data_IF_382165683242
#
_entry.id   IF_382165683242
#
_cell.length_a   1.000
_cell.length_b   1.000
_cell.length_c   1.000
_cell.angle_alpha   90.00
_cell.angle_beta   90.00
_cell.angle_gamma   90.00
#
_symmetry.space_group_name_H-M   'P 1'
#
loop_
_entity.id
_entity.type
_entity.pdbx_description
1 polymer ?
#
# COMPACT_ATOMS: atom_id res chain seq x y z
N UNK A 1 2.03 11.66 5.19
CA UNK A 1 1.65 10.80 3.83
C UNK A 1 1.27 10.10 4.34
N UNK A 2 0.11 9.30 3.22
CA UNK A 2 -1.00 7.99 3.60
C UNK A 2 -0.56 7.20 3.02
N UNK A 3 -1.15 6.11 3.15
CA UNK A 3 -1.14 4.44 2.12
C UNK A 3 -2.54 3.77 2.76
N UNK A 4 -2.89 3.68 1.16
CA UNK A 4 -4.33 2.83 1.53
C UNK A 4 -4.22 1.49 0.72
N UNK A 5 -4.67 0.58 1.28
CA UNK A 5 -4.28 -0.96 0.90
C UNK A 5 -5.66 -1.01 -0.06
N UNK A 6 -5.24 -1.77 -1.44
CA UNK A 6 -6.70 -2.28 -2.29
C UNK A 6 -6.77 -3.64 -2.53
N UNK A 7 -7.62 -4.35 -2.50
CA UNK A 7 -8.51 -5.73 -2.28
C UNK A 7 -9.00 -6.28 -3.41
N UNK A 8 -8.96 -7.20 -3.69
CA UNK A 8 -9.92 -7.90 -4.67
C UNK A 8 -10.97 -8.30 -4.28
N UNK A 9 -12.05 -8.78 -4.65
CA UNK A 9 -13.09 -9.45 -4.58
C UNK A 9 -13.09 -10.68 -3.38
N UNK A 10 -11.79 -11.28 -3.75
CA UNK A 10 -11.35 -12.60 -2.39
C UNK A 10 -10.69 -11.76 -1.59
N UNK A 11 -10.71 -10.55 -1.38
CA UNK A 11 -9.91 -9.89 0.18
C UNK A 11 -8.69 -10.61 -0.02
N UNK A 12 -7.89 -10.83 -1.11
CA UNK A 12 -6.65 -9.81 -1.27
C UNK A 12 -6.04 -9.10 -1.34
N UNK A 13 -5.35 -8.67 -1.03
CA UNK A 13 -4.20 -7.31 -0.95
C UNK A 13 -3.52 -7.21 -2.45
N UNK A 14 -3.85 -6.69 -3.37
CA UNK A 14 -3.13 -6.63 -4.64
C UNK A 14 -2.35 -5.68 -4.79
N UNK A 15 -2.47 -4.21 -4.13
CA UNK A 15 -1.78 -2.99 -4.46
C UNK A 15 -1.77 -1.94 -3.44
N UNK A 16 -1.09 -1.55 -3.38
CA UNK A 16 -1.24 -0.22 -2.21
C UNK A 16 -1.46 1.27 -2.74
N UNK A 17 -2.08 1.71 -2.30
CA UNK A 17 -2.22 3.33 -2.98
C UNK A 17 -1.93 4.68 -2.76
N UNK A 18 -0.89 5.55 -2.99
CA UNK A 18 -0.65 6.31 -1.82
C UNK A 18 -1.45 7.32 -1.95
N UNK A 19 -2.08 8.21 -1.05
CA UNK A 19 -1.91 9.77 -1.05
C UNK A 19 -2.34 10.41 -2.06
N UNK A 20 -1.27 10.71 -3.29
CA UNK A 20 -1.22 11.36 -3.90
C UNK A 20 -1.70 10.31 -5.27
N UNK A 21 -2.23 9.15 -5.26
CA UNK A 21 -2.79 8.43 -6.19
C UNK A 21 -2.05 7.72 -6.94
N UNK A 22 -1.02 7.54 -6.78
CA UNK A 22 0.15 6.24 -6.46
C UNK A 22 -0.61 5.00 -6.74
N UNK A 23 -0.56 4.09 -7.72
CA UNK A 23 -0.63 2.93 -7.57
C UNK A 23 0.54 1.79 -7.20
N UNK A 24 0.59 1.27 -6.29
CA UNK A 24 2.87 0.31 -5.45
C UNK A 24 2.44 -0.52 -5.96
N UNK A 25 3.00 -1.43 -6.52
CA UNK A 25 3.07 -2.98 -6.25
C UNK A 25 4.07 -3.65 -5.51
N UNK A 26 3.11 -5.03 -4.76
CA UNK A 26 4.31 -6.01 -3.62
C UNK A 26 5.48 -6.27 -4.34
N UNK A 27 6.10 -5.41 -4.76
CA UNK A 27 7.76 -5.63 -5.49
C UNK A 27 8.84 -5.29 -4.35
N UNK A 28 9.45 -5.90 -4.17
CA UNK A 28 10.69 -5.59 -2.94
C UNK A 28 11.68 -4.79 -3.74
N UNK A 29 11.77 -4.71 -5.58
CA UNK A 29 12.55 -4.21 -5.91
C UNK A 29 12.22 -2.26 -6.08
N UNK A 30 10.93 -2.37 -6.26
CA UNK A 30 9.85 -0.92 -6.35
C UNK A 30 10.78 -0.26 -5.29
N UNK A 31 11.24 1.06 -5.78
CA UNK A 31 11.40 2.36 -4.36
C UNK A 31 10.10 2.63 -3.59
N UNK A 32 8.80 2.74 -4.66
CA UNK A 32 7.68 3.49 -3.77
C UNK A 32 7.16 2.46 -2.51
N UNK A 33 7.54 0.86 -3.27
CA UNK A 33 7.11 -0.08 -2.12
C UNK A 33 8.35 0.01 -0.88
N UNK A 34 9.63 0.44 -0.98
CA UNK A 34 10.44 0.50 0.06
C UNK A 34 10.07 1.47 0.80
N UNK A 35 9.62 2.68 0.26
CA UNK A 35 9.35 4.03 1.04
C UNK A 35 8.36 3.71 1.90
N UNK A 36 7.01 2.82 1.08
CA UNK A 36 5.91 2.02 2.54
C UNK A 36 6.55 1.24 3.39
N UNK A 37 7.15 0.47 3.22
CA UNK A 37 7.89 -0.29 4.58
C UNK A 37 8.68 0.43 5.48
N UNK A 38 9.24 1.36 4.86
CA UNK A 38 9.66 2.51 5.87
C UNK A 38 9.06 3.29 6.81
N UNK A 39 7.80 4.02 6.11
CA UNK A 39 6.76 4.50 7.11
C UNK A 39 5.88 3.13 7.65
N UNK A 40 5.75 2.37 7.52
CA UNK A 40 4.85 1.29 8.22
C UNK A 40 5.97 0.83 9.60
N UNK A 41 7.45 1.01 9.41
CA UNK A 41 8.66 1.28 9.98
C UNK A 41 8.71 1.44 11.33
N UNK A 42 7.76 3.26 10.93
CA UNK A 42 7.91 3.88 11.97
C UNK A 42 6.56 4.24 12.73
N UNK A 43 5.89 3.31 12.79
CA UNK A 43 5.17 3.07 13.60
C UNK A 43 3.46 3.48 13.15
N UNK A 44 3.26 3.60 11.80
CA UNK A 44 2.22 4.06 10.89
C UNK A 44 1.95 2.95 10.47
N UNK A 45 -0.08 3.33 10.18
CA UNK A 45 -0.67 1.82 9.50
C UNK A 45 -1.33 2.65 8.48
N UNK A 46 -1.33 1.49 7.27
CA UNK A 46 -1.97 2.38 5.94
C UNK A 46 -3.68 1.97 6.14
N UNK A 47 -4.50 2.66 5.68
CA UNK A 47 -6.10 2.86 5.55
C UNK A 47 -6.46 1.19 5.22
N UNK A 48 -7.82 1.04 5.90
CA UNK A 48 -8.43 0.06 5.70
C UNK A 48 -8.63 -0.65 3.67
N UNK A 49 -8.24 -1.81 3.86
CA UNK A 49 -8.01 -1.99 2.68
C UNK A 49 -9.87 -1.89 1.59
N UNK A 50 -9.61 -1.31 0.34
CA UNK A 50 -11.00 -1.12 0.00
C UNK A 50 -11.09 -2.36 -1.16
N UNK A 51 -11.78 -2.65 -1.72
CA UNK A 51 -12.68 -4.10 -2.18
C UNK A 51 -13.01 -3.20 -3.59
N UNK A 52 -12.38 -3.95 -4.64
CA UNK A 52 -12.56 -3.66 -5.72
C UNK A 52 -13.78 -4.49 -6.72
#
# INVERSE_FOLDING_TARGET
MQYKLVSNHRNEIVCIVSSDGKSIPFDPANSDYQAYLAWVAEGNEPLPAETE
#
